data_IF_262292148468
#
_entry.id   IF_262292148468
#
_cell.length_a   1.000
_cell.length_b   1.000
_cell.length_c   1.000
_cell.angle_alpha   90.00
_cell.angle_beta   90.00
_cell.angle_gamma   90.00
#
_symmetry.space_group_name_H-M   'P 1'
#
loop_
_entity.id
_entity.type
_entity.pdbx_description
1 polymer ?
#
# COMPACT_ATOMS: atom_id res chain seq x y z
N UNK A 1 -0.89 24.36 -2.94
CA UNK A 1 -0.49 22.83 -2.14
C UNK A 1 -1.51 21.95 -1.51
N UNK A 2 -2.64 23.41 -1.43
CA UNK A 2 -3.97 22.40 -1.10
C UNK A 2 -4.50 21.59 -2.31
N UNK A 3 -4.71 21.95 -3.61
CA UNK A 3 -4.79 21.29 -4.26
C UNK A 3 -3.66 20.08 -4.55
N UNK A 4 -2.90 20.15 -4.87
CA UNK A 4 -2.00 18.70 -4.89
C UNK A 4 -1.83 17.90 -3.50
N UNK A 5 -2.20 18.52 -2.38
CA UNK A 5 -2.69 17.72 -1.18
C UNK A 5 -3.82 16.66 -1.58
N UNK A 6 -4.98 17.41 -1.95
CA UNK A 6 -6.31 16.68 -2.52
C UNK A 6 -6.01 15.68 -3.35
N UNK A 7 -4.74 15.92 -4.30
CA UNK A 7 -4.54 15.06 -5.70
C UNK A 7 -4.01 13.85 -5.07
N UNK A 8 -3.08 13.86 -3.77
CA UNK A 8 -2.19 12.59 -3.54
C UNK A 8 -3.25 11.89 -2.51
N UNK A 9 -4.50 12.56 -1.98
CA UNK A 9 -5.45 11.80 -1.12
C UNK A 9 -6.25 11.20 -2.17
N UNK A 10 -6.47 11.70 -3.08
CA UNK A 10 -7.52 10.77 -4.48
C UNK A 10 -6.59 9.90 -4.51
N UNK A 11 -5.45 9.81 -5.02
CA UNK A 11 -4.50 8.80 -5.77
C UNK A 11 -4.43 7.52 -4.41
N UNK A 12 -4.66 8.04 -3.33
CA UNK A 12 -4.14 6.99 -2.13
C UNK A 12 -5.34 6.12 -2.30
N UNK A 13 -6.90 7.22 -2.37
CA UNK A 13 -8.39 6.23 -2.22
C UNK A 13 -8.41 5.40 -3.63
N UNK A 14 -7.66 5.82 -4.41
CA UNK A 14 -7.71 4.85 -5.44
C UNK A 14 -6.87 3.41 -5.69
N UNK A 15 -5.57 3.78 -5.01
CA UNK A 15 -4.83 2.74 -4.82
C UNK A 15 -5.58 1.67 -3.90
N UNK A 16 -5.99 2.52 -2.56
CA UNK A 16 -6.86 1.66 -1.29
C UNK A 16 -8.03 0.12 -2.59
N UNK A 17 -8.89 1.51 -3.36
CA UNK A 17 -10.25 0.59 -3.98
C UNK A 17 -9.09 -0.21 -4.49
N UNK A 18 -8.43 -0.21 -5.55
CA UNK A 18 -7.62 -1.72 -6.11
C UNK A 18 -6.99 -3.06 -5.10
N UNK A 19 -6.36 -2.14 -4.26
CA UNK A 19 -5.99 -3.08 -2.97
C UNK A 19 -7.26 -4.03 -2.37
N UNK A 20 -8.16 -3.21 -2.28
CA UNK A 20 -9.44 -3.88 -1.50
C UNK A 20 -9.66 -5.48 -2.18
N UNK A 21 -10.10 -4.96 -3.46
CA UNK A 21 -10.46 -5.69 -4.81
C UNK A 21 -9.19 -6.90 -4.82
N UNK A 22 -8.09 -6.94 -4.78
CA UNK A 22 -6.95 -7.77 -4.37
C UNK A 22 -7.67 -8.75 -3.10
N UNK A 23 -7.41 -8.24 -2.25
CA UNK A 23 -7.55 -8.82 -1.14
C UNK A 23 -9.29 -9.68 -0.92
N UNK A 24 -10.26 -9.16 -1.81
CA UNK A 24 -11.52 -10.16 -1.73
C UNK A 24 -11.51 -11.41 -2.36
N UNK A 25 -10.52 -10.93 -3.53
CA UNK A 25 -10.20 -11.94 -4.43
C UNK A 25 -9.67 -13.04 -3.44
N UNK A 26 -8.01 -12.63 -2.87
CA UNK A 26 -7.08 -13.77 -2.26
C UNK A 26 -8.15 -14.62 -0.98
N UNK A 27 -9.05 -13.48 -0.52
CA UNK A 27 -9.71 -14.28 0.66
C UNK A 27 -11.00 -15.27 0.08
N UNK A 28 -11.83 -15.05 -0.89
CA UNK A 28 -12.36 -15.95 -1.64
C UNK A 28 -11.81 -16.96 -2.46
N UNK A 29 -10.65 -16.94 -2.67
CA UNK A 29 -9.84 -18.36 -3.33
C UNK A 29 -9.17 -18.82 -2.32
N UNK A 30 -9.05 -18.84 -0.72
CA UNK A 30 -8.40 -19.31 0.14
C UNK A 30 -6.90 -18.89 0.39
N UNK A 31 -6.33 -17.88 -0.57
CA UNK A 31 -5.09 -17.41 -0.40
C UNK A 31 -4.79 -16.46 0.64
N UNK A 32 -3.36 -17.06 0.62
CA UNK A 32 -3.02 -15.79 2.05
C UNK A 32 -2.74 -14.16 1.15
N UNK A 33 -3.37 -13.32 2.26
CA UNK A 33 -3.64 -11.79 1.92
C UNK A 33 -2.08 -11.19 2.04
N UNK A 34 -1.84 -11.11 3.06
CA UNK A 34 -0.38 -10.64 3.54
C UNK A 34 0.77 -11.14 2.71
N UNK A 35 1.80 -10.49 1.57
CA UNK A 35 2.85 -10.90 1.00
C UNK A 35 4.22 -10.07 1.17
N UNK A 36 5.00 -11.04 2.02
CA UNK A 36 5.90 -10.06 2.68
C UNK A 36 6.92 -9.60 1.43
N UNK A 37 6.65 -10.87 0.45
CA UNK A 37 8.31 -10.74 -0.53
C UNK A 37 7.72 -9.66 -1.17
N UNK A 38 6.39 -9.47 -1.79
CA UNK A 38 5.77 -8.63 -2.61
C UNK A 38 5.75 -6.71 -1.68
N UNK A 39 5.34 -6.87 -0.58
CA UNK A 39 5.38 -5.60 0.49
C UNK A 39 7.37 -5.07 -0.24
N UNK A 40 7.95 -5.44 0.28
CA UNK A 40 9.62 -5.60 0.01
C UNK A 40 9.81 -5.13 -1.10
N UNK A 41 9.34 -5.56 -2.23
CA UNK A 41 9.45 -4.97 -3.60
C UNK A 41 8.76 -3.87 -3.75
N UNK A 42 7.63 -3.62 -3.38
CA UNK A 42 7.06 -2.35 -3.45
C UNK A 42 7.50 -1.34 -2.86
N UNK A 43 8.41 -1.73 -1.69
CA UNK A 43 9.41 -0.57 -1.12
C UNK A 43 10.82 -0.30 -1.91
N UNK A 44 11.11 -1.12 -2.23
CA UNK A 44 12.18 -1.13 -3.23
C UNK A 44 11.78 0.00 -4.82
N UNK A 45 10.98 -0.11 -5.30
CA UNK A 45 10.12 0.42 -6.10
C UNK A 45 9.93 1.60 -5.64
N UNK A 46 9.48 1.97 -4.87
CA UNK A 46 9.21 3.60 -4.49
C UNK A 46 10.75 4.23 -4.09
N UNK A 47 11.40 3.64 -3.49
CA UNK A 47 12.87 3.65 -3.09
C UNK A 47 12.98 4.36 -4.05
N UNK A 48 13.31 3.45 -5.37
CA UNK A 48 13.90 3.85 -6.80
C UNK A 48 13.36 5.21 -7.38
N UNK A 49 12.72 5.08 -7.14
CA UNK A 49 11.40 6.31 -8.15
C UNK A 49 11.72 7.69 -7.21
N UNK A 50 11.79 7.50 -6.25
CA UNK A 50 12.26 8.69 -5.71
C UNK A 50 13.90 9.44 -6.03
N UNK A 51 14.84 7.97 -5.74
CA UNK A 51 16.25 8.65 -6.13
C UNK A 51 16.36 9.17 -7.24
N UNK A 52 15.33 8.63 -8.52
CA UNK A 52 15.19 8.87 -9.76
C UNK A 52 14.65 10.19 -10.51
N UNK A 53 13.64 10.86 -9.31
CA UNK A 53 13.57 12.72 -9.08
C UNK A 53 13.83 13.17 -8.05
N UNK A 54 15.56 12.69 -7.18
CA UNK A 54 16.09 13.64 -6.80
C UNK A 54 15.71 13.87 -5.35
N UNK A 55 14.55 13.07 -5.20
CA UNK A 55 13.74 13.03 -3.54
C UNK A 55 14.78 12.26 -2.61
N UNK A 56 14.30 12.98 -1.22
CA UNK A 56 15.85 12.50 -0.37
C UNK A 56 15.63 10.56 -0.08
N UNK A 57 16.57 10.43 0.18
CA UNK A 57 16.71 9.12 0.61
C UNK A 57 16.27 8.53 1.67
N UNK A 58 15.88 7.18 1.65
CA UNK A 58 14.78 6.88 2.31
C UNK A 58 13.34 7.07 2.38
N UNK A 59 12.94 7.90 2.03
CA UNK A 59 11.61 8.33 2.06
C UNK A 59 10.39 7.70 1.33
N UNK A 60 11.50 7.28 -0.16
CA UNK A 60 10.62 6.39 -0.89
C UNK A 60 9.93 5.15 -0.05
N UNK A 61 11.02 4.27 0.64
CA UNK A 61 10.75 3.28 1.17
C UNK A 61 9.81 3.87 2.70
N UNK A 62 9.75 4.66 3.33
CA UNK A 62 8.73 5.21 4.30
C UNK A 62 7.50 5.89 3.52
N UNK A 63 7.36 6.10 2.30
CA UNK A 63 5.80 6.34 1.86
C UNK A 63 4.84 4.96 1.65
N UNK A 64 6.45 3.86 1.04
CA UNK A 64 5.92 3.05 0.57
C UNK A 64 5.31 1.63 1.81
N UNK A 65 6.35 1.99 3.13
CA UNK A 65 5.39 1.32 4.21
C UNK A 65 4.12 1.91 4.90
N UNK A 66 4.03 3.04 5.05
CA UNK A 66 2.74 3.52 5.22
C UNK A 66 1.09 3.74 4.23
N UNK A 67 1.62 3.51 2.94
CA UNK A 67 0.72 2.29 1.96
C UNK A 67 0.30 1.26 2.37
N UNK A 68 1.06 0.49 2.21
CA UNK A 68 0.94 -0.46 3.09
C UNK A 68 0.47 -1.00 4.33
N UNK A 69 0.45 -0.08 5.80
CA UNK A 69 -0.04 -0.53 6.39
C UNK A 69 -1.33 0.34 6.30
N UNK A 70 -1.55 0.92 5.65
CA UNK A 70 -3.36 2.05 5.18
C UNK A 70 -3.56 0.36 4.49
N UNK A 71 -3.09 0.10 3.49
CA UNK A 71 -4.06 -1.21 2.65
C UNK A 71 -4.51 -2.16 3.97
N UNK A 72 -3.31 -2.31 4.72
CA UNK A 72 -3.74 -3.42 5.56
C UNK A 72 -4.99 -3.19 6.79
N UNK A 73 -5.31 -1.90 7.18
CA UNK A 73 -5.81 -1.52 7.57
C UNK A 73 -7.50 -1.67 7.00
N UNK A 74 -7.16 -0.90 6.26
CA UNK A 74 -8.56 -0.85 5.03
C UNK A 74 -9.17 -2.30 4.82
N UNK A 75 -8.32 -3.45 4.49
CA UNK A 75 -8.56 -4.84 4.37
C UNK A 75 -9.42 -5.40 5.16
N UNK A 76 -8.93 -5.21 6.78
CA UNK A 76 -8.77 -5.58 8.08
C UNK A 76 -10.46 -5.21 8.35
N UNK A 77 -10.75 -3.73 8.10
CA UNK A 77 -12.17 -3.24 8.54
C UNK A 77 -13.17 -3.73 7.29
N UNK A 78 -12.93 -4.15 6.29
CA UNK A 78 -13.56 -4.38 4.73
C UNK A 78 -13.80 -6.05 5.21
N UNK A 79 -12.92 -6.91 5.54
CA UNK A 79 -12.93 -8.23 6.04
C UNK A 79 -13.62 -8.55 7.05
N UNK A 80 -13.62 -7.75 8.33
CA UNK A 80 -14.30 -7.70 9.63
C UNK A 80 -13.56 -8.60 9.98
N UNK A 81 -11.99 -8.89 10.59
CA UNK A 81 -11.25 -9.27 10.88
C UNK A 81 -9.64 -8.91 10.38
N UNK A 82 -9.00 -9.65 11.39
CA UNK A 82 -7.44 -8.93 11.85
C UNK A 82 -6.38 -9.90 10.57
N UNK A 83 -5.66 -9.11 10.28
CA UNK A 83 -4.74 -10.26 9.53
C UNK A 83 -3.93 -10.35 9.86
N UNK A 84 -3.00 -11.54 9.56
CA UNK A 84 -1.75 -11.64 10.18
C UNK A 84 -0.63 -10.83 10.13
N UNK A 85 0.19 -9.99 10.77
CA UNK A 85 1.10 -9.34 10.24
C UNK A 85 2.41 -9.79 10.82
N UNK A 86 2.72 -11.03 11.25
CA UNK A 86 3.51 -11.51 11.91
C UNK A 86 4.77 -12.04 10.31
#
# INVERSE_FOLDING_TARGET
LDALNNEIVDIVEKRMDLVVKVAEYKDENDMQIKDEEREEQVKQEFERLYQERGLPEGRGRELATLLIETAIDKEEQMLGRKIDRD
#
